data_IF_005640438240
#
_entry.id   IF_005640438240
#
_cell.length_a   1.000
_cell.length_b   1.000
_cell.length_c   1.000
_cell.angle_alpha   90.00
_cell.angle_beta   90.00
_cell.angle_gamma   90.00
#
_symmetry.space_group_name_H-M   'P 1'
#
loop_
_entity.id
_entity.type
_entity.pdbx_description
1 polymer ?
#
# COMPACT_ATOMS: atom_id res chain seq x y z
N UNK A 1 8.50 15.87 4.51
CA UNK A 1 7.58 15.45 3.23
C UNK A 1 5.73 15.25 3.68
N UNK A 2 5.56 16.64 2.79
CA UNK A 2 3.94 16.19 2.81
C UNK A 2 3.13 15.54 1.73
N UNK A 3 2.30 14.30 1.82
CA UNK A 3 1.85 13.12 1.20
C UNK A 3 1.28 12.41 1.51
N UNK A 4 1.35 11.60 0.40
CA UNK A 4 0.62 10.23 0.57
C UNK A 4 1.16 9.00 -0.06
N UNK A 5 0.87 7.88 0.42
CA UNK A 5 1.22 6.86 0.06
C UNK A 5 0.18 6.37 -0.99
N UNK A 6 0.04 5.68 -1.73
CA UNK A 6 -1.43 4.80 -2.51
C UNK A 6 -1.34 3.38 -2.29
N UNK A 7 -2.25 3.05 -1.59
CA UNK A 7 -1.96 1.58 -1.57
C UNK A 7 -3.01 0.67 -2.98
N UNK A 8 -1.72 -0.37 -3.21
CA UNK A 8 -2.81 -1.02 -4.25
C UNK A 8 -3.54 -1.33 -4.33
N UNK A 9 -4.26 -1.62 -3.34
CA UNK A 9 -6.01 -1.16 -3.53
C UNK A 9 -6.68 0.11 -4.53
N UNK A 10 -5.83 0.60 -4.25
CA UNK A 10 -6.19 2.03 -5.35
C UNK A 10 -6.13 2.05 -6.72
N UNK A 11 -4.98 1.32 -7.05
CA UNK A 11 -4.42 0.66 -7.95
C UNK A 11 -5.64 -0.27 -9.18
N UNK A 12 -5.72 -1.24 -8.33
CA UNK A 12 -6.76 -2.20 -8.40
C UNK A 12 -7.97 -1.60 -8.47
N UNK A 13 -8.98 -0.61 -7.59
CA UNK A 13 -9.95 -0.21 -8.05
C UNK A 13 -10.14 0.70 -9.34
N UNK A 14 -8.87 1.69 -9.67
CA UNK A 14 -8.92 2.29 -10.83
C UNK A 14 -9.03 1.30 -12.26
N UNK A 15 -8.13 0.14 -11.88
CA UNK A 15 -8.50 -0.95 -13.35
C UNK A 15 -9.89 -1.82 -13.05
N UNK A 16 -10.53 -1.70 -11.92
CA UNK A 16 -11.90 -2.30 -12.50
C UNK A 16 -12.79 -1.47 -12.57
N UNK A 17 -12.43 0.07 -12.07
CA UNK A 17 -13.63 1.28 -12.66
C UNK A 17 -14.46 1.07 -11.22
N UNK A 18 -13.98 0.91 -10.35
CA UNK A 18 -14.54 1.54 -8.53
C UNK A 18 -14.48 2.57 -8.71
N UNK A 19 -15.49 3.10 -7.81
CA UNK A 19 -15.20 4.67 -7.53
C UNK A 19 -14.58 4.92 -6.24
N UNK A 20 -13.45 5.93 -6.56
CA UNK A 20 -12.32 6.62 -6.05
C UNK A 20 -12.98 8.01 -5.30
N UNK A 21 -12.63 7.71 -4.04
CA UNK A 21 -12.78 9.00 -3.62
C UNK A 21 -11.39 10.20 -3.83
N UNK A 22 -11.38 11.41 -3.11
CA UNK A 22 -10.30 12.43 -3.69
C UNK A 22 -9.05 11.77 -2.85
N UNK A 23 -8.12 11.63 -3.25
CA UNK A 23 -6.90 11.60 -2.60
C UNK A 23 -6.52 12.35 -1.94
N UNK A 24 -5.75 12.36 -0.35
CA UNK A 24 -5.11 13.14 0.21
C UNK A 24 -4.17 14.08 -0.26
N UNK A 25 -4.04 15.30 0.52
CA UNK A 25 -3.30 16.39 -0.10
C UNK A 25 -1.79 16.30 -0.38
N UNK A 26 -0.93 16.69 -1.12
CA UNK A 26 0.37 16.64 -0.76
C UNK A 26 0.65 15.84 -2.01
N UNK A 27 1.81 15.29 -2.03
CA UNK A 27 3.08 14.35 -2.95
C UNK A 27 2.34 12.89 -3.02
N UNK A 28 1.73 12.27 -4.45
CA UNK A 28 2.12 11.29 -4.31
C UNK A 28 2.76 9.64 -4.35
N UNK A 29 3.19 9.04 -3.35
CA UNK A 29 4.30 8.11 -3.28
C UNK A 29 3.40 6.66 -3.68
N UNK A 30 4.35 5.55 -4.36
CA UNK A 30 4.13 4.22 -3.59
C UNK A 30 4.89 3.92 -2.88
N UNK A 31 4.66 2.16 -2.53
CA UNK A 31 5.50 1.52 -1.47
C UNK A 31 6.29 0.50 -2.93
N UNK A 32 7.48 -0.09 -2.45
CA UNK A 32 8.27 -0.98 -3.41
C UNK A 32 7.10 -2.01 -3.41
N UNK A 33 6.75 -2.50 -1.85
CA UNK A 33 5.62 -3.67 -1.53
C UNK A 33 4.72 -3.44 -2.75
N UNK A 34 3.95 -2.51 -3.40
CA UNK A 34 3.27 -2.56 -4.68
C UNK A 34 3.00 -3.19 -5.49
N UNK A 35 4.14 -2.30 -6.15
CA UNK A 35 5.37 -2.93 -7.33
C UNK A 35 4.88 -4.67 -7.02
N UNK A 36 5.32 -5.23 -6.13
CA UNK A 36 5.55 -6.87 -5.80
C UNK A 36 4.05 -7.02 -6.48
N UNK A 37 3.22 -6.49 -5.57
CA UNK A 37 1.44 -6.94 -6.07
C UNK A 37 1.27 -7.35 -6.98
N UNK A 38 1.37 -6.04 -7.81
CA UNK A 38 0.94 -5.51 -8.91
C UNK A 38 1.94 -6.53 -9.70
N UNK A 39 2.81 -6.97 -10.03
CA UNK A 39 3.91 -7.44 -10.86
C UNK A 39 3.31 -9.16 -10.62
N UNK A 40 2.90 -9.52 -9.41
CA UNK A 40 2.26 -11.14 -9.16
C UNK A 40 1.34 -11.10 -9.69
N UNK A 41 0.10 -9.98 -9.89
CA UNK A 41 -1.35 -9.99 -10.49
C UNK A 41 -0.91 -10.04 -12.05
N UNK A 42 0.17 -9.48 -12.73
CA UNK A 42 0.49 -9.78 -13.94
C UNK A 42 0.46 -10.99 -14.48
N UNK A 43 1.77 -11.78 -13.44
CA UNK A 43 2.15 -13.04 -13.39
C UNK A 43 1.25 -14.17 -13.45
N UNK A 44 0.10 -13.85 -12.54
CA UNK A 44 -0.91 -15.16 -12.12
C UNK A 44 -2.50 -14.38 -13.12
N UNK A 45 -1.91 -14.12 -13.93
CA UNK A 45 -3.23 -13.40 -14.89
C UNK A 45 -3.35 -14.92 -16.16
N UNK A 46 -4.54 -15.46 -16.02
CA UNK A 46 -4.96 -16.52 -16.89
C UNK A 46 -4.91 -16.48 -18.21
N UNK A 47 -5.55 -14.92 -18.87
CA UNK A 47 -5.70 -14.75 -19.66
C UNK A 47 -5.02 -13.87 -20.46
N UNK A 48 -4.55 -13.29 -21.82
CA UNK A 48 -3.70 -12.47 -21.95
C UNK A 48 -4.48 -11.12 -21.95
N UNK A 49 -5.66 -10.91 -22.23
CA UNK A 49 -6.82 -9.78 -21.95
C UNK A 49 -6.36 -9.33 -20.44
N UNK A 50 -6.37 -9.93 -19.70
CA UNK A 50 -6.16 -9.48 -18.00
C UNK A 50 -4.82 -9.20 -17.77
N UNK A 51 -3.98 -9.85 -18.47
CA UNK A 51 -2.60 -9.59 -18.23
C UNK A 51 -2.09 -8.02 -18.74
N UNK A 52 -2.94 -8.08 -20.34
CA UNK A 52 -2.15 -6.54 -20.51
C UNK A 52 -2.64 -5.81 -19.70
N UNK A 53 -4.27 -6.00 -19.20
CA UNK A 53 -5.13 -4.64 -18.34
C UNK A 53 -4.16 -4.35 -16.95
N UNK A 54 -3.47 -5.63 -16.53
CA UNK A 54 -2.67 -5.37 -15.16
C UNK A 54 -1.27 -4.98 -15.65
N UNK A 55 -0.82 -5.37 -17.07
CA UNK A 55 0.19 -4.51 -17.18
C UNK A 55 0.33 -3.40 -17.34
N UNK A 56 -1.19 -2.94 -17.56
CA UNK A 56 -1.31 -1.47 -18.07
C UNK A 56 -1.17 -0.72 -16.33
N UNK A 57 -1.86 -1.63 -15.39
CA UNK A 57 -2.29 -0.83 -14.04
C UNK A 57 -0.41 -0.64 -13.36
N UNK A 58 0.25 -1.62 -13.56
CA UNK A 58 1.77 -1.70 -13.45
C UNK A 58 2.28 -0.71 -13.68
N UNK A 59 2.35 -0.33 -15.00
CA UNK A 59 3.10 0.57 -15.66
C UNK A 59 2.32 2.04 -14.99
N UNK A 60 1.29 2.36 -14.69
CA UNK A 60 0.71 3.90 -14.12
C UNK A 60 1.26 3.84 -12.42
N UNK A 61 1.53 2.41 -11.80
CA UNK A 61 2.27 2.75 -10.58
C UNK A 61 3.37 2.87 -10.47
N UNK A 62 4.43 2.06 -11.32
CA UNK A 62 5.65 2.01 -11.65
C UNK A 62 6.19 4.12 -12.02
N UNK A 63 4.61 4.81 -12.68
CA UNK A 63 5.39 6.09 -12.80
C UNK A 63 5.82 6.88 -11.94
N UNK A 64 5.01 6.52 -10.85
CA UNK A 64 5.53 7.05 -8.75
C UNK A 64 6.40 6.65 -8.43
N UNK A 65 6.77 7.75 -7.64
CA UNK A 65 8.16 7.76 -7.04
C UNK A 65 7.92 5.95 -5.92
N UNK A 66 8.87 5.49 -6.45
CA UNK A 66 8.68 4.05 -4.99
C UNK A 66 9.86 4.35 -4.10
N UNK A 67 9.13 4.41 -2.87
CA UNK A 67 9.90 4.24 -1.47
C UNK A 67 10.36 2.49 -1.45
N UNK A 68 11.29 2.55 -0.97
CA UNK A 68 12.21 1.40 -0.94
C UNK A 68 12.24 0.78 0.46
N UNK A 69 12.22 -0.47 0.64
CA UNK A 69 12.72 -1.27 2.17
C UNK A 69 13.61 -1.10 2.46
N UNK A 70 14.03 -0.28 3.15
CA UNK A 70 15.33 0.29 3.99
C UNK A 70 15.15 -0.11 5.24
N UNK A 71 16.60 -0.44 5.75
CA UNK A 71 16.46 -0.24 7.48
C UNK A 71 15.50 0.26 8.12
N UNK A 72 15.43 1.67 7.91
CA UNK A 72 14.56 2.02 9.03
C UNK A 72 12.76 1.40 8.63
N UNK A 73 12.76 1.04 7.18
CA UNK A 73 11.21 0.44 7.08
C UNK A 73 10.97 -0.59 8.20
N UNK A 74 12.21 -1.51 8.09
CA UNK A 74 12.41 -3.27 8.44
C UNK A 74 12.29 -3.14 9.56
N UNK A 75 13.01 -2.05 10.72
CA UNK A 75 12.60 -2.02 12.11
C UNK A 75 11.60 -1.53 12.51
N UNK A 76 10.92 -0.77 11.73
CA UNK A 76 8.83 -0.46 11.99
C UNK A 76 8.34 -1.64 11.47
N UNK A 77 8.60 -1.94 10.32
CA UNK A 77 8.16 -3.44 10.71
C UNK A 77 7.67 -4.31 11.57
N UNK A 78 8.83 -4.72 12.12
CA UNK A 78 9.21 -5.73 13.23
C UNK A 78 7.94 -4.83 13.99
N UNK A 79 8.65 -3.75 14.49
CA UNK A 79 7.18 -2.96 15.62
C UNK A 79 5.79 -3.44 15.64
N UNK A 80 5.76 -3.58 13.91
CA UNK A 80 3.97 -3.46 13.89
C UNK A 80 3.79 -5.39 14.03
N UNK A 81 4.32 -5.82 13.14
CA UNK A 81 4.30 -7.42 13.47
C UNK A 81 4.09 -8.27 14.72
N UNK A 82 4.89 -7.26 15.52
CA UNK A 82 4.95 -7.87 17.28
C UNK A 82 3.71 -6.98 17.32
N UNK A 83 3.84 -6.29 17.55
CA UNK A 83 2.24 -5.52 17.92
C UNK A 83 1.31 -6.19 17.91
N UNK A 84 0.86 -6.24 16.34
CA UNK A 84 -0.44 -7.43 15.61
C UNK A 84 -0.18 -8.71 16.46
N UNK A 85 0.88 -9.52 16.21
CA UNK A 85 1.19 -10.93 16.97
C UNK A 85 0.41 -10.92 19.07
N UNK A 86 0.59 -9.55 19.54
CA UNK A 86 0.53 -9.59 21.07
C UNK A 86 -1.00 -9.19 20.92
N UNK A 87 -1.65 -8.31 19.60
CA UNK A 87 -3.06 -8.10 20.11
C UNK A 87 -3.69 -9.27 19.54
N UNK A 88 -2.81 -10.88 19.25
CA UNK A 88 -4.09 -11.45 18.66
C UNK A 88 -4.62 -11.17 17.37
N UNK A 89 -4.13 -9.90 16.37
CA UNK A 89 -4.65 -9.78 15.31
C UNK A 89 -3.32 -10.36 13.74
N UNK A 90 -3.75 -10.41 12.93
CA UNK A 90 -3.41 -10.88 11.84
C UNK A 90 -3.01 -9.28 10.98
N UNK A 91 -1.88 -9.15 10.10
CA UNK A 91 -1.51 -8.21 9.72
C UNK A 91 -1.04 -8.60 8.50
N UNK A 92 -1.48 -8.75 7.19
CA UNK A 92 -0.42 -8.91 5.60
C UNK A 92 0.64 -8.41 5.65
N UNK A 93 1.43 -9.47 5.11
CA UNK A 93 2.73 -8.29 5.06
C UNK A 93 3.30 -7.70 4.27
N UNK A 94 2.25 -7.50 3.32
CA UNK A 94 2.39 -6.34 2.36
C UNK A 94 2.24 -5.18 2.71
N UNK A 95 0.63 -5.26 3.03
CA UNK A 95 -0.16 -4.01 3.95
C UNK A 95 0.92 -3.58 5.40
N UNK A 96 1.68 -4.10 5.73
CA UNK A 96 2.44 -4.05 6.70
C UNK A 96 3.99 -3.10 6.96
N UNK A 97 4.54 -3.76 5.11
CA UNK A 97 5.43 -2.98 4.79
C UNK A 97 4.82 -1.85 4.13
N UNK A 98 3.67 -1.77 3.48
CA UNK A 98 3.23 0.04 3.20
C UNK A 98 3.17 0.84 4.26
N UNK A 99 2.36 0.07 5.67
CA UNK A 99 2.12 1.09 6.76
C UNK A 99 3.26 1.31 7.46
N UNK A 100 4.39 0.36 7.39
CA UNK A 100 5.79 0.96 8.11
C UNK A 100 6.88 2.35 7.02
N UNK A 101 6.12 1.56 5.97
CA UNK A 101 7.03 3.30 4.98
C UNK A 101 6.20 4.31 5.45
N UNK A 102 4.79 4.59 5.53
CA UNK A 102 4.26 5.38 5.39
C UNK A 102 4.72 5.90 7.14
N UNK A 103 4.81 5.37 7.94
CA UNK A 103 5.02 6.10 9.39
C UNK A 103 6.74 6.18 9.14
N UNK A 104 7.62 5.53 8.39
CA UNK A 104 9.12 6.09 8.66
C UNK A 104 9.11 7.49 7.60
N UNK A 105 8.51 7.40 6.84
CA UNK A 105 8.29 9.29 6.24
C UNK A 105 7.49 10.03 6.39
N UNK A 106 6.38 9.71 7.01
CA UNK A 106 5.61 10.71 7.93
C UNK A 106 4.44 10.97 6.91
N UNK A 107 3.80 9.97 6.32
CA UNK A 107 2.68 9.67 5.20
C UNK A 107 1.25 9.24 5.54
N UNK A 108 0.73 9.60 5.12
CA UNK A 108 -0.64 8.96 5.15
C UNK A 108 -0.95 8.02 4.08
N UNK A 109 -1.43 7.01 4.32
CA UNK A 109 -1.78 5.75 3.34
C UNK A 109 -3.34 6.06 3.03
N UNK A 110 -3.14 6.13 1.71
CA UNK A 110 -4.26 6.31 0.47
C UNK A 110 -4.84 4.59 0.56
N UNK A 111 -6.11 4.15 1.19
CA UNK A 111 -6.35 3.09 0.96
C UNK A 111 -7.80 2.87 0.34
N UNK A 112 -8.83 1.96 0.01
CA UNK A 112 -9.80 0.97 -0.05
C UNK A 112 -9.81 -0.11 0.72
N UNK A 113 -8.95 -0.09 1.31
CA UNK A 113 -9.18 -1.61 2.24
C UNK A 113 -8.79 -1.72 3.69
N UNK A 114 -10.27 -2.25 4.95
CA UNK A 114 -10.34 -1.92 6.10
C UNK A 114 -9.69 -2.24 6.52
N UNK A 115 -8.36 -3.15 6.27
CA UNK A 115 -6.99 -3.81 6.85
C UNK A 115 -6.37 -2.87 7.77
N UNK A 116 -5.88 -2.07 6.94
CA UNK A 116 -5.34 -0.71 6.98
C UNK A 116 -6.39 -0.43 8.59
N UNK A 117 -7.04 -0.43 8.87
CA UNK A 117 -7.66 -0.15 10.07
C UNK A 117 -6.83 -0.61 11.27
N UNK A 118 -7.02 -1.95 11.12
CA UNK A 118 -6.26 -2.51 11.77
C UNK A 118 -4.65 -2.46 12.30
N UNK A 119 -3.76 -1.83 11.56
CA UNK A 119 -2.82 -1.16 12.02
C UNK A 119 -2.64 -0.01 12.41
N UNK A 120 -3.64 1.13 11.62
CA UNK A 120 -3.95 1.93 12.41
C UNK A 120 -4.23 2.00 14.12
N UNK A 121 -5.03 1.19 14.42
CA UNK A 121 -5.37 0.74 15.78
C UNK A 121 -4.11 0.29 16.44
N UNK A 122 -2.28 -0.41 16.16
CA UNK A 122 -2.01 -0.82 16.51
C UNK A 122 -0.54 0.31 16.24
N UNK A 123 -0.70 1.27 15.78
CA UNK A 123 0.38 2.16 15.65
C UNK A 123 -0.42 3.88 15.77
N UNK A 124 -0.29 4.59 16.47
CA UNK A 124 -0.99 6.25 16.64
C UNK A 124 -0.51 6.47 15.69
N UNK A 125 0.55 7.00 15.56
CA UNK A 125 1.60 7.88 14.33
C UNK A 125 1.02 7.43 12.40
N UNK A 126 0.27 5.83 12.62
CA UNK A 126 0.06 5.48 11.13
C UNK A 126 -1.50 6.63 10.95
N UNK A 127 -1.54 7.12 10.02
CA UNK A 127 -2.41 8.40 9.37
C UNK A 127 -2.74 7.24 8.38
N UNK A 128 -4.55 6.99 8.12
CA UNK A 128 -5.43 6.40 6.98
C UNK A 128 -6.19 7.19 6.36
N UNK A 129 -6.22 7.20 5.05
CA UNK A 129 -7.81 7.73 4.34
C UNK A 129 -7.96 6.59 3.47
N UNK A 130 -9.54 6.60 3.64
CA UNK A 130 -10.20 5.43 3.22
C UNK A 130 -10.92 6.53 1.94
N UNK A 131 -11.30 5.59 0.66
CA UNK A 131 -11.78 5.95 -0.26
C UNK A 131 -11.34 5.56 -1.58
#
# INVERSE_FOLDING_TARGET
MTGYIADTSVFVAAEQRRALGSPPGGSALISAATITELRLGVLRAQTEGLRALRETTLARASSFIALVYDERVAERLAELLAAARESGRRAGAMDAIIAATAVVHGLVVWTQDEDFDVLAALAPELRVQRG
#
